data_IF_308957579196
#
_entry.id   IF_308957579196
#
_cell.length_a   1.000
_cell.length_b   1.000
_cell.length_c   1.000
_cell.angle_alpha   90.00
_cell.angle_beta   90.00
_cell.angle_gamma   90.00
#
_symmetry.space_group_name_H-M   'P 1'
#
loop_
_entity.id
_entity.type
_entity.pdbx_description
1 polymer ?
#
# COMPACT_ATOMS: atom_id res chain seq x y z
N UNK A 1 0.82 -5.75 8.83
CA UNK A 1 -0.29 -4.63 9.02
C UNK A 1 -1.17 -5.10 7.58
N UNK A 2 -2.12 -4.21 7.21
CA UNK A 2 -3.17 -4.67 6.07
C UNK A 2 -3.01 -3.92 5.32
N UNK A 3 -3.55 -4.36 4.24
CA UNK A 3 -3.92 -3.87 2.84
C UNK A 3 -5.40 -2.86 2.80
N UNK A 4 -5.44 -1.62 3.13
CA UNK A 4 -6.59 -1.40 2.85
C UNK A 4 -7.33 -0.98 1.02
N UNK A 5 -7.91 -1.23 1.26
CA UNK A 5 -8.79 -0.58 -0.31
C UNK A 5 -9.24 1.15 -0.49
N UNK A 6 -8.30 1.62 -1.33
CA UNK A 6 -8.65 3.00 -1.43
C UNK A 6 -9.71 3.58 -2.16
N UNK A 7 -10.57 4.15 -2.34
CA UNK A 7 -11.77 4.69 -3.48
C UNK A 7 -10.85 5.04 -4.15
N UNK A 8 -10.93 5.18 -5.55
CA UNK A 8 -10.86 5.50 -6.63
C UNK A 8 -11.45 5.98 -8.13
N UNK A 9 -11.62 7.16 -7.61
CA UNK A 9 -12.78 7.57 -8.98
C UNK A 9 -12.03 7.36 -10.16
N UNK A 10 -12.11 6.57 -11.03
CA UNK A 10 -11.91 6.34 -13.05
C UNK A 10 -11.68 7.61 -13.46
N UNK A 11 -13.11 8.06 -13.09
CA UNK A 11 -13.94 9.05 -14.01
C UNK A 11 -12.80 10.45 -13.76
N UNK A 12 -12.92 10.34 -12.99
CA UNK A 12 -12.22 12.15 -12.45
C UNK A 12 -10.79 11.82 -12.48
N UNK A 13 -10.13 10.11 -12.11
CA UNK A 13 -8.80 10.25 -12.08
C UNK A 13 -8.32 10.80 -10.92
N UNK A 14 -9.29 10.59 -9.88
CA UNK A 14 -8.44 11.05 -8.51
C UNK A 14 -8.82 9.90 -7.77
N UNK A 15 -8.13 9.69 -6.37
CA UNK A 15 -8.48 9.14 -5.14
C UNK A 15 -8.03 9.71 -4.02
N UNK A 16 -9.13 9.63 -3.12
CA UNK A 16 -8.98 10.53 -1.93
C UNK A 16 -8.35 9.51 -0.76
N UNK A 17 -7.15 10.15 0.04
CA UNK A 17 -6.60 9.00 1.05
C UNK A 17 -6.81 9.43 2.25
N UNK A 18 -7.90 9.64 3.04
CA UNK A 18 -7.76 9.56 4.91
C UNK A 18 -6.04 9.36 5.46
N UNK A 19 -6.08 10.47 5.66
CA UNK A 19 -4.17 10.14 6.46
C UNK A 19 -4.99 10.60 7.89
N UNK A 20 -4.59 9.83 8.92
CA UNK A 20 -4.77 9.14 10.17
C UNK A 20 -3.42 9.72 10.41
N UNK A 21 -3.18 10.41 11.55
CA UNK A 21 -1.80 10.60 12.44
C UNK A 21 -0.91 11.02 11.55
N UNK A 22 0.46 10.60 12.00
CA UNK A 22 1.50 10.98 11.04
C UNK A 22 2.18 9.57 10.73
N UNK A 23 1.91 8.78 10.71
CA UNK A 23 2.42 7.72 10.69
C UNK A 23 2.77 6.93 8.80
N UNK A 24 3.79 7.02 8.81
CA UNK A 24 4.39 6.70 7.19
C UNK A 24 3.40 5.50 6.41
N UNK A 25 3.05 5.77 5.33
CA UNK A 25 1.93 5.00 4.81
C UNK A 25 2.19 5.16 3.23
N UNK A 26 1.93 3.49 2.97
CA UNK A 26 2.08 3.68 1.09
C UNK A 26 1.03 3.43 0.33
N UNK A 27 1.14 3.82 -0.49
CA UNK A 27 -0.11 3.72 -1.65
C UNK A 27 0.07 3.07 -2.60
N UNK A 28 -0.40 1.99 -3.63
CA UNK A 28 -0.08 1.20 -4.42
C UNK A 28 -1.37 1.10 -5.15
N UNK A 29 -0.94 1.35 -6.57
CA UNK A 29 -1.98 1.64 -7.53
C UNK A 29 -1.91 0.62 -9.02
N UNK A 30 -2.69 -0.16 -9.03
CA UNK A 30 -2.53 -0.88 -10.35
C UNK A 30 -4.43 -1.15 -10.65
N UNK A 31 -3.91 -1.44 -12.16
CA UNK A 31 -5.40 -1.55 -12.87
C UNK A 31 -6.75 -1.20 -12.61
N UNK A 32 -6.94 0.14 -12.16
CA UNK A 32 -7.85 0.86 -11.38
C UNK A 32 -7.93 0.79 -10.08
N UNK A 33 -7.15 -0.06 -9.16
CA UNK A 33 -7.29 -0.06 -8.25
C UNK A 33 -6.20 0.22 -7.41
N UNK A 34 -6.32 1.14 -6.04
CA UNK A 34 -5.77 1.53 -5.60
C UNK A 34 -5.56 1.04 -3.62
N UNK A 35 -4.62 1.21 -3.39
CA UNK A 35 -4.50 -0.28 -2.28
C UNK A 35 -3.48 1.08 -1.16
N UNK A 36 -3.50 1.46 -0.08
CA UNK A 36 -2.88 1.47 0.98
C UNK A 36 -2.41 0.70 2.23
N UNK A 37 -1.11 0.94 3.15
CA UNK A 37 -0.73 0.53 3.80
C UNK A 37 0.10 1.19 4.54
N UNK A 38 0.18 0.94 5.91
CA UNK A 38 0.73 1.85 6.79
C UNK A 38 2.19 1.00 6.92
N UNK A 39 3.04 1.90 6.89
CA UNK A 39 4.64 1.05 6.91
C UNK A 39 5.08 0.67 8.55
N UNK A 40 5.26 -0.69 8.55
CA UNK A 40 6.03 -0.75 9.96
C UNK A 40 6.97 -0.20 10.43
N UNK A 41 7.13 0.11 11.86
CA UNK A 41 7.79 0.97 12.74
C UNK A 41 9.21 0.13 11.91
N UNK A 42 9.15 -1.19 12.45
CA UNK A 42 10.59 -1.90 12.06
C UNK A 42 10.17 -3.04 11.31
N UNK A 43 11.26 -3.08 10.55
CA UNK A 43 11.39 -4.46 9.29
C UNK A 43 11.03 -3.88 7.64
N UNK A 44 10.66 -4.39 6.36
CA UNK A 44 10.52 -4.07 4.85
C UNK A 44 8.97 -3.89 5.01
N UNK A 45 8.87 -3.22 4.19
CA UNK A 45 7.66 -3.54 2.77
C UNK A 45 8.09 -3.12 1.74
N UNK A 46 7.56 -4.78 1.08
CA UNK A 46 8.43 -5.18 -0.26
C UNK A 46 7.01 -5.45 -0.84
N UNK A 47 6.65 -4.45 -2.48
CA UNK A 47 5.91 -4.70 -3.44
C UNK A 47 6.39 -5.25 -4.25
N UNK A 48 5.46 -6.56 -4.56
CA UNK A 48 6.21 -7.62 -5.43
C UNK A 48 5.25 -7.37 -6.79
N UNK A 49 5.73 -6.78 -8.27
CA UNK A 49 5.30 -6.98 -9.46
C UNK A 49 5.42 -8.17 -10.14
N UNK A 50 4.49 -8.36 -10.88
CA UNK A 50 4.89 -9.62 -11.88
C UNK A 50 4.10 -9.13 -13.52
N UNK A 51 4.91 -9.17 -14.29
CA UNK A 51 4.35 -8.77 -16.15
C UNK A 51 3.98 -7.31 -15.80
N UNK A 52 4.07 -6.46 -15.00
CA UNK A 52 3.60 -5.13 -15.07
C UNK A 52 2.52 -5.13 -14.27
N UNK A 53 1.92 -6.03 -13.48
CA UNK A 53 0.91 -5.93 -11.95
C UNK A 53 1.54 -5.67 -11.05
N UNK A 54 0.89 -5.63 -9.98
CA UNK A 54 1.12 -5.43 -8.78
C UNK A 54 0.57 -7.15 -8.16
N UNK A 55 1.50 -8.05 -7.98
CA UNK A 55 0.68 -8.88 -7.33
C UNK A 55 0.61 -9.48 -5.77
N UNK A 56 1.52 -8.83 -4.86
CA UNK A 56 1.27 -8.29 -3.44
C UNK A 56 2.38 -7.67 -3.21
N UNK A 57 1.90 -7.15 -1.65
CA UNK A 57 2.83 -6.66 -0.56
C UNK A 57 2.91 -7.64 0.06
N UNK A 58 4.35 -7.76 0.76
CA UNK A 58 4.82 -8.52 1.94
C UNK A 58 5.20 -7.37 2.57
N UNK A 59 5.00 -7.98 3.65
CA UNK A 59 5.66 -7.15 5.32
C UNK A 59 6.73 -8.06 6.29
N UNK A 60 7.92 -7.92 6.56
CA UNK A 60 8.72 -8.42 7.02
C UNK A 60 9.28 -7.73 8.46
N UNK A 61 8.36 -7.78 8.80
CA UNK A 61 8.89 -7.40 10.58
C UNK A 61 9.78 -8.43 11.21
N UNK A 62 10.63 -7.77 10.91
CA UNK A 62 12.51 -8.77 11.29
C UNK A 62 11.99 -8.48 12.93
N UNK A 63 12.45 -9.39 13.91
CA UNK A 63 12.84 -9.27 15.01
C UNK A 63 14.00 -9.14 15.21
N UNK A 64 14.83 -8.41 16.05
CA UNK A 64 16.32 -7.91 16.27
C UNK A 64 15.83 -9.22 17.75
N UNK A 65 16.85 -10.59 17.37
CA UNK A 65 16.85 -11.35 18.14
C UNK A 65 18.53 -11.65 19.01
#
# INVERSE_FOLDING_TARGET
MRLEDVNVNIVSKKMEIEIKGNQPFCVVYCNGKARKTYLPVHGETKVITHQGKVKRVKFDEGEEF
#
